data_IF_060562989022
#
_entry.id   IF_060562989022
#
_cell.length_a   1.000
_cell.length_b   1.000
_cell.length_c   1.000
_cell.angle_alpha   90.00
_cell.angle_beta   90.00
_cell.angle_gamma   90.00
#
_symmetry.space_group_name_H-M   'P 1'
#
loop_
_entity.id
_entity.type
_entity.pdbx_description
1 polymer ?
#
# COMPACT_ATOMS: atom_id res chain seq x y z
N UNK A 1 3.94 -12.26 -5.91
CA UNK A 1 4.31 -11.02 -5.54
C UNK A 1 2.66 -10.78 -5.13
N UNK A 2 2.45 -9.52 -3.88
CA UNK A 2 1.37 -9.49 -3.35
C UNK A 2 1.02 -8.33 -4.03
N UNK A 3 -0.65 -7.85 -4.13
CA UNK A 3 -1.49 -6.94 -4.60
C UNK A 3 -0.68 -5.50 -3.86
N UNK A 4 -0.51 -5.49 -2.51
CA UNK A 4 0.37 -4.89 -1.70
C UNK A 4 1.76 -4.29 -2.09
N UNK A 5 2.19 -5.23 -2.54
CA UNK A 5 3.62 -5.30 -2.78
C UNK A 5 3.50 -4.67 -4.64
N UNK A 6 2.46 -4.95 -5.05
CA UNK A 6 2.41 -4.14 -7.08
C UNK A 6 2.07 -2.71 -6.33
N UNK A 7 0.96 -2.54 -5.36
CA UNK A 7 0.64 -1.19 -5.57
C UNK A 7 1.87 -0.11 -4.61
N UNK A 8 2.65 -0.75 -3.92
CA UNK A 8 3.95 -0.14 -3.50
C UNK A 8 4.98 0.14 -4.72
N UNK A 9 5.14 -0.93 -5.81
CA UNK A 9 5.91 -0.28 -6.59
C UNK A 9 5.50 1.10 -8.02
N UNK A 10 4.31 1.06 -7.90
CA UNK A 10 3.24 2.37 -8.59
C UNK A 10 3.80 3.62 -7.95
N UNK A 11 3.14 4.82 -8.69
CA UNK A 11 3.28 5.94 -8.17
C UNK A 11 2.13 6.16 -6.72
N UNK A 12 2.18 7.35 -5.94
CA UNK A 12 1.49 7.26 -4.44
C UNK A 12 -0.04 7.44 -5.32
N UNK A 13 -0.31 8.39 -6.43
CA UNK A 13 -1.94 8.58 -6.37
C UNK A 13 -2.17 7.33 -7.64
N UNK A 14 -1.51 6.61 -8.47
CA UNK A 14 -1.95 5.30 -8.67
C UNK A 14 -2.12 4.41 -7.92
N UNK A 15 -1.06 4.17 -6.55
CA UNK A 15 -1.33 3.10 -5.46
C UNK A 15 -2.77 3.30 -4.58
N UNK A 16 -3.02 4.85 -4.37
CA UNK A 16 -3.74 5.73 -3.76
C UNK A 16 -5.78 5.01 -4.55
N UNK A 17 -5.71 5.20 -5.59
CA UNK A 17 -6.60 4.89 -6.70
C UNK A 17 -7.04 3.46 -6.97
N UNK A 18 -5.74 2.39 -6.99
CA UNK A 18 -5.69 1.36 -6.72
C UNK A 18 -6.36 0.18 -5.53
N UNK A 19 -5.98 0.90 -4.23
CA UNK A 19 -5.99 0.85 -3.39
C UNK A 19 -7.70 0.91 -2.84
N UNK A 20 -8.16 1.75 -3.05
CA UNK A 20 -9.40 2.77 -2.88
C UNK A 20 -10.38 2.04 -3.78
N UNK A 21 -10.16 1.21 -5.34
CA UNK A 21 -10.72 0.69 -6.25
C UNK A 21 -11.04 -1.06 -5.17
N UNK A 22 -10.56 -1.50 -4.73
CA UNK A 22 -10.23 -2.94 -4.64
C UNK A 22 -10.57 -2.99 -2.80
N UNK A 23 -10.49 -1.97 -2.17
CA UNK A 23 -10.42 -2.08 -0.65
C UNK A 23 -11.06 -0.44 0.23
N UNK A 24 -11.98 -0.46 -0.66
CA UNK A 24 -12.54 1.23 -0.26
C UNK A 24 -13.80 0.49 0.67
N UNK A 25 -14.15 -0.42 0.25
CA UNK A 25 -15.46 -1.29 1.11
C UNK A 25 -15.28 -2.00 2.51
N UNK A 26 -13.75 -2.11 2.16
CA UNK A 26 -13.30 -2.72 3.54
C UNK A 26 -12.35 -1.70 4.76
N UNK A 27 -12.13 -0.30 4.12
CA UNK A 27 -11.98 0.44 4.36
C UNK A 27 -12.41 1.86 4.13
N UNK A 28 -13.46 2.35 4.98
CA UNK A 28 -14.46 3.40 4.20
C UNK A 28 -14.30 4.63 4.86
N UNK A 29 -12.99 4.77 5.61
CA UNK A 29 -12.70 6.29 6.51
C UNK A 29 -11.15 6.27 5.70
N UNK A 30 -10.54 5.13 4.64
CA UNK A 30 -9.29 5.17 4.09
C UNK A 30 -8.13 5.07 4.77
N UNK A 31 -8.67 4.59 6.15
CA UNK A 31 -7.49 4.76 7.41
C UNK A 31 -6.31 3.62 7.30
N UNK A 32 -6.44 2.73 6.97
CA UNK A 32 -5.63 1.53 6.18
C UNK A 32 -4.57 2.06 5.25
N UNK A 33 -5.55 2.55 4.20
CA UNK A 33 -5.02 3.36 2.84
C UNK A 33 -4.24 4.35 3.13
N UNK A 34 -4.30 5.55 3.88
CA UNK A 34 -4.05 6.67 3.95
C UNK A 34 -2.25 6.32 5.24
N UNK A 35 -2.43 4.97 5.50
CA UNK A 35 -1.35 4.70 6.69
C UNK A 35 -0.16 3.90 5.42
N UNK A 36 -0.87 2.66 5.02
CA UNK A 36 0.01 2.55 3.66
C UNK A 36 0.54 3.43 2.65
N UNK A 37 0.20 3.95 2.63
CA UNK A 37 0.71 5.38 1.14
C UNK A 37 1.99 5.77 2.06
N UNK A 38 1.43 6.54 3.52
CA UNK A 38 2.54 7.48 4.26
C UNK A 38 3.47 6.32 4.15
N UNK A 39 3.76 5.05 4.98
CA UNK A 39 4.51 4.20 5.26
C UNK A 39 5.83 4.35 4.51
N UNK A 40 5.41 4.43 3.29
CA UNK A 40 5.93 4.38 1.83
C UNK A 40 7.53 5.75 2.07
N UNK A 41 7.15 6.75 2.96
CA UNK A 41 7.95 7.56 2.74
C UNK A 41 8.74 7.27 4.42
N UNK A 42 8.41 6.99 4.98
CA UNK A 42 9.19 6.35 7.06
C UNK A 42 9.46 5.15 6.51
N UNK A 43 9.52 4.36 5.88
CA UNK A 43 10.05 2.78 6.13
C UNK A 43 11.27 2.72 4.84
N UNK A 44 12.53 2.17 5.68
CA UNK A 44 13.54 1.69 4.73
C UNK A 44 12.71 0.50 3.71
N UNK A 45 13.38 0.49 2.46
CA UNK A 45 13.16 -0.10 1.04
C UNK A 45 13.28 -1.88 1.91
N UNK A 46 14.28 -2.32 2.48
CA UNK A 46 14.20 -3.17 3.10
C UNK A 46 13.10 -3.91 3.91
N UNK A 47 12.65 -3.44 4.56
CA UNK A 47 11.56 -3.48 5.48
C UNK A 47 10.38 -4.40 4.40
N UNK A 48 9.94 -3.76 3.35
CA UNK A 48 9.02 -4.35 2.45
C UNK A 48 9.28 -5.89 1.95
N UNK A 49 10.52 -5.70 1.92
CA UNK A 49 11.10 -7.16 1.03
C UNK A 49 10.85 -8.24 2.45
N UNK A 50 11.47 -7.90 3.71
CA UNK A 50 11.03 -8.57 4.62
C UNK A 50 9.63 -9.53 4.85
N UNK A 51 8.68 -8.10 4.71
CA UNK A 51 6.96 -7.92 5.18
C UNK A 51 6.55 -9.17 3.94
N UNK A 52 7.14 -8.83 2.88
CA UNK A 52 6.20 -9.67 1.43
C UNK A 52 6.98 -11.07 1.46
N UNK A 53 8.33 -11.43 2.12
CA UNK A 53 8.56 -13.11 2.03
C UNK A 53 8.09 -13.79 2.29
N UNK A 54 7.11 -14.22 1.58
CA UNK A 54 5.73 -15.50 1.33
C UNK A 54 6.02 -16.41 0.82
#
# INVERSE_FOLDING_TARGET
>A
TSFLEFCFKQSKSEAEMLLIENLGTYDPDHEFIDKFLNYRDFLPANVFDMAFQG
#
